data_IF_877154950281
#
_entry.id   IF_877154950281
#
_cell.length_a   1.000
_cell.length_b   1.000
_cell.length_c   1.000
_cell.angle_alpha   90.00
_cell.angle_beta   90.00
_cell.angle_gamma   90.00
#
_symmetry.space_group_name_H-M   'P 1'
#
loop_
_entity.id
_entity.type
_entity.pdbx_description
1 polymer ?
#
# COMPACT_ATOMS: atom_id res chain seq x y z
N UNK A 1 3.17 15.77 -20.89
CA UNK A 1 2.07 15.05 -21.03
C UNK A 1 2.07 13.30 -21.20
N UNK A 2 1.62 12.82 -20.09
CA UNK A 2 1.99 11.29 -19.67
C UNK A 2 2.26 11.06 -18.32
N UNK A 3 1.15 11.61 -17.18
CA UNK A 3 1.52 10.91 -15.35
C UNK A 3 0.81 9.63 -16.21
N UNK A 4 1.88 8.41 -16.11
CA UNK A 4 1.78 7.48 -15.87
C UNK A 4 0.92 6.71 -14.71
N UNK A 5 0.02 7.09 -13.99
CA UNK A 5 -0.44 6.83 -13.13
C UNK A 5 -1.18 5.46 -12.83
N UNK A 6 -1.87 4.73 -13.68
CA UNK A 6 -1.77 3.43 -14.33
C UNK A 6 -1.39 2.05 -15.66
N UNK A 7 -1.03 1.70 -15.11
CA UNK A 7 -0.80 0.21 -15.87
C UNK A 7 0.71 -1.03 -15.11
N UNK A 8 0.13 -1.39 -13.91
CA UNK A 8 0.55 -2.33 -13.34
C UNK A 8 -1.02 -2.55 -12.44
N UNK A 9 -1.51 -3.28 -12.78
CA UNK A 9 -2.93 -3.56 -11.67
C UNK A 9 -2.35 -4.35 -10.66
N UNK A 10 -2.53 -3.46 -8.96
CA UNK A 10 -1.75 -4.48 -8.16
C UNK A 10 -2.87 -5.93 -8.38
N UNK A 11 -1.78 -7.06 -7.59
CA UNK A 11 -2.71 -7.62 -7.38
C UNK A 11 -3.61 -7.68 -6.78
N UNK A 12 -5.44 -8.62 -6.61
CA UNK A 12 -6.01 -8.04 -5.41
C UNK A 12 -5.36 -8.82 -4.31
N UNK A 13 -4.52 -9.58 -4.18
CA UNK A 13 -4.35 -10.28 -2.98
C UNK A 13 -3.28 -8.89 -1.94
N UNK A 14 -2.62 -8.35 -2.61
CA UNK A 14 -1.72 -6.81 -2.03
C UNK A 14 -2.83 -5.58 -1.23
N UNK A 15 -4.12 -5.40 -1.85
CA UNK A 15 -4.99 -4.63 -0.98
C UNK A 15 -5.71 -5.73 -0.07
N UNK A 16 -5.68 -7.00 0.18
CA UNK A 16 -6.30 -7.58 1.32
C UNK A 16 -5.26 -7.57 2.41
N UNK A 17 -4.18 -7.91 1.96
CA UNK A 17 -3.42 -8.11 3.04
C UNK A 17 -3.27 -6.17 3.59
N UNK A 18 -3.15 -5.19 2.80
CA UNK A 18 -2.83 -3.95 3.74
C UNK A 18 -4.43 -3.84 4.78
N UNK A 19 -5.60 -4.29 4.08
CA UNK A 19 -6.98 -4.18 4.63
C UNK A 19 -6.73 -5.01 6.22
N UNK A 20 -6.27 -6.30 5.95
CA UNK A 20 -6.05 -7.02 6.92
C UNK A 20 -5.21 -6.46 8.33
N UNK A 21 -3.72 -6.25 7.55
CA UNK A 21 -2.79 -5.60 8.52
C UNK A 21 -3.26 -3.77 8.79
N UNK A 22 -3.78 -3.67 8.20
CA UNK A 22 -4.68 -1.90 8.98
C UNK A 22 -5.47 -2.10 10.01
N UNK A 23 -6.11 -3.14 9.84
CA UNK A 23 -7.65 -3.61 10.84
C UNK A 23 -6.80 -4.20 12.02
N UNK A 24 -6.40 -5.35 11.68
CA UNK A 24 -5.42 -5.64 13.27
C UNK A 24 -4.72 -5.20 14.07
N UNK A 25 -4.67 -3.62 13.50
CA UNK A 25 -4.00 -3.33 14.68
C UNK A 25 -4.84 -2.58 15.73
N UNK A 26 -4.58 -3.24 17.09
CA UNK A 26 -5.45 -2.50 18.32
C UNK A 26 -5.66 -0.84 18.36
N UNK A 27 -4.58 -0.25 18.59
CA UNK A 27 -4.67 1.09 19.05
C UNK A 27 -5.09 1.97 17.35
N UNK A 28 -5.57 3.17 17.54
CA UNK A 28 -5.69 3.99 16.51
C UNK A 28 -4.73 4.31 15.98
N UNK A 29 -3.67 5.11 16.59
CA UNK A 29 -2.58 5.44 16.14
C UNK A 29 -1.59 4.90 15.17
N UNK A 30 -1.78 3.14 15.91
CA UNK A 30 -1.11 2.30 14.74
C UNK A 30 -2.13 2.01 13.31
N UNK A 31 -3.47 2.46 13.49
CA UNK A 31 -4.21 1.93 11.89
C UNK A 31 -3.48 3.43 11.08
N UNK A 32 -3.50 4.32 12.04
CA UNK A 32 -2.90 5.68 11.11
C UNK A 32 -1.89 5.67 10.45
N UNK A 33 -0.99 4.76 11.38
CA UNK A 33 0.65 4.92 10.62
C UNK A 33 0.45 4.04 9.25
N UNK A 34 -0.23 2.75 10.09
CA UNK A 34 -0.11 1.77 8.85
C UNK A 34 -0.94 2.36 7.88
N UNK A 35 -1.97 2.81 7.63
CA UNK A 35 -2.62 3.59 6.60
C UNK A 35 -2.10 4.56 5.91
N UNK A 36 -0.79 5.30 6.36
CA UNK A 36 0.10 6.52 6.25
C UNK A 36 1.16 5.92 5.42
N UNK A 37 2.00 4.74 5.79
CA UNK A 37 3.00 3.79 5.38
C UNK A 37 2.00 3.44 3.81
N UNK A 38 1.14 2.80 4.16
CA UNK A 38 0.70 2.11 2.41
C UNK A 38 0.37 3.47 1.26
N UNK A 39 -0.21 4.47 1.81
CA UNK A 39 -0.40 5.56 1.16
C UNK A 39 1.22 6.05 0.21
N UNK A 40 1.94 6.52 1.20
CA UNK A 40 3.56 5.97 0.72
C UNK A 40 3.92 5.40 -0.26
N UNK A 41 3.77 4.31 0.29
CA UNK A 41 4.41 3.44 -0.78
C UNK A 41 3.10 2.95 -2.38
N UNK A 42 2.40 3.05 -2.01
CA UNK A 42 1.38 3.73 -3.11
C UNK A 42 1.63 4.93 -4.55
N UNK A 43 2.01 6.22 -3.76
CA UNK A 43 2.73 7.29 -3.97
C UNK A 43 4.08 6.55 -4.88
N UNK A 44 4.91 6.14 -4.43
CA UNK A 44 6.31 6.51 -4.58
C UNK A 44 6.30 5.01 -5.75
N UNK A 45 5.16 4.28 -5.74
CA UNK A 45 5.55 3.06 -6.94
C UNK A 45 6.66 2.12 -6.45
N UNK A 46 6.61 1.14 -6.77
CA UNK A 46 7.76 0.27 -6.65
C UNK A 46 7.94 -0.76 -5.39
N UNK A 47 7.06 -0.44 -4.76
CA UNK A 47 6.97 -1.16 -3.47
C UNK A 47 5.43 -1.22 -2.73
N UNK A 48 6.19 -2.37 -1.98
CA UNK A 48 4.90 -3.18 -1.45
C UNK A 48 4.86 -3.93 0.49
N UNK A 49 4.12 -3.91 1.21
CA UNK A 49 4.96 -3.36 2.96
C UNK A 49 6.34 -3.20 3.01
N UNK A 50 7.02 -2.59 2.69
CA UNK A 50 8.34 -2.31 2.90
C UNK A 50 9.51 -3.09 1.79
N UNK A 51 8.75 -4.03 1.07
CA UNK A 51 9.40 -4.48 -0.13
C UNK A 51 9.51 -4.09 -1.45
N UNK A 52 10.69 -4.42 -2.30
CA UNK A 52 11.05 -3.97 -3.73
C UNK A 52 9.57 -4.60 -4.39
N UNK A 53 8.59 -4.02 -5.02
CA UNK A 53 7.74 -4.97 -5.68
C UNK A 53 7.48 -3.92 -7.53
N UNK A 54 7.47 -4.60 -8.38
CA UNK A 54 8.19 -4.12 -9.81
C UNK A 54 7.01 -4.20 -10.54
N UNK A 55 6.01 -5.11 -9.83
CA UNK A 55 5.07 -5.31 -10.92
C UNK A 55 4.55 -6.88 -11.04
#
# INVERSE_FOLDING_TARGET
MKCPIFSVTRPPYQQNDYIGWITLAKLESTKQKRLNQMLDELKKGGVYMQMKWNG
#
